data_IF_811231752037
#
_entry.id   IF_811231752037
#
_cell.length_a   1.000
_cell.length_b   1.000
_cell.length_c   1.000
_cell.angle_alpha   90.00
_cell.angle_beta   90.00
_cell.angle_gamma   90.00
#
_symmetry.space_group_name_H-M   'P 1'
#
loop_
_entity.id
_entity.type
_entity.pdbx_description
1 polymer ?
#
# COMPACT_ATOMS: atom_id res chain seq x y z
N UNK A 1 4.31 -14.25 28.85
CA UNK A 1 4.84 -13.02 27.15
C UNK A 1 5.50 -12.12 28.21
N UNK A 2 6.43 -11.55 27.53
CA UNK A 2 7.49 -10.96 28.28
C UNK A 2 6.98 -9.52 27.84
N UNK A 3 7.42 -8.45 28.77
CA UNK A 3 7.59 -6.66 28.32
C UNK A 3 8.33 -6.50 26.85
N UNK A 4 9.16 -7.09 26.53
CA UNK A 4 9.69 -7.09 25.41
C UNK A 4 9.19 -8.04 24.24
N UNK A 5 7.93 -8.80 24.15
CA UNK A 5 7.10 -9.65 23.68
C UNK A 5 6.15 -8.23 23.36
N UNK A 6 5.24 -7.79 24.37
CA UNK A 6 4.41 -6.82 24.22
C UNK A 6 4.63 -5.91 23.37
N UNK A 7 6.24 -4.98 23.83
CA UNK A 7 6.65 -4.00 22.72
C UNK A 7 7.00 -4.70 21.40
N UNK A 8 7.38 -5.14 20.85
CA UNK A 8 7.71 -6.14 19.82
C UNK A 8 6.20 -5.55 19.17
N UNK A 9 5.61 -6.54 19.63
CA UNK A 9 4.29 -6.44 18.82
C UNK A 9 3.10 -5.47 18.71
N UNK A 10 3.44 -4.44 19.06
CA UNK A 10 2.81 -2.83 18.63
C UNK A 10 2.89 -2.82 17.45
N UNK A 11 1.75 -1.90 17.02
CA UNK A 11 1.85 -1.83 14.95
C UNK A 11 2.40 -0.17 15.07
N UNK A 12 3.21 -0.59 14.04
CA UNK A 12 4.54 0.92 13.74
C UNK A 12 3.40 1.26 12.59
N UNK A 13 2.91 2.54 13.11
CA UNK A 13 1.89 3.98 11.93
C UNK A 13 3.18 4.19 11.47
N UNK A 14 2.98 4.57 9.85
CA UNK A 14 4.10 5.59 9.39
C UNK A 14 2.92 5.99 7.94
N UNK A 15 3.55 7.11 7.51
CA UNK A 15 3.38 7.87 6.15
C UNK A 15 1.14 8.38 6.56
N UNK A 16 1.29 9.20 6.44
CA UNK A 16 -0.36 9.58 6.29
C UNK A 16 -0.09 10.33 5.10
N UNK A 17 -1.08 10.06 4.83
CA UNK A 17 -1.44 10.89 3.67
C UNK A 17 -3.01 11.04 3.66
N UNK A 18 -3.74 12.67 3.03
CA UNK A 18 -4.96 12.43 2.77
C UNK A 18 -4.79 12.81 1.22
N UNK A 19 -6.27 12.42 0.96
CA UNK A 19 -7.08 12.64 -0.46
C UNK A 19 -6.88 14.14 -1.04
N UNK A 20 -6.72 14.91 -2.55
CA UNK A 20 -7.07 16.14 -2.77
C UNK A 20 -8.52 16.85 -2.72
N UNK A 21 -9.66 16.21 -2.55
CA UNK A 21 -11.18 16.05 -1.66
C UNK A 21 -11.10 16.62 -0.47
N UNK A 22 -9.68 15.89 0.60
CA UNK A 22 -10.05 15.93 1.58
C UNK A 22 -11.22 14.86 2.84
N UNK A 23 -11.36 13.88 1.89
CA UNK A 23 -12.34 12.86 2.03
C UNK A 23 -11.93 11.48 3.10
N UNK A 24 -10.77 11.19 2.13
CA UNK A 24 -10.01 10.12 2.38
C UNK A 24 -8.73 10.03 3.27
N UNK A 25 -8.48 9.90 4.06
CA UNK A 25 -7.48 9.60 4.77
C UNK A 25 -7.08 8.15 5.40
N UNK A 26 -5.48 7.76 4.58
CA UNK A 26 -4.99 6.52 4.58
C UNK A 26 -3.35 6.65 5.78
N UNK A 27 -3.12 5.76 6.10
CA UNK A 27 -1.91 4.92 6.89
C UNK A 27 -1.34 3.67 6.57
N UNK A 28 -0.24 3.98 6.27
CA UNK A 28 0.30 2.47 6.61
C UNK A 28 0.56 1.92 7.98
N UNK A 29 0.21 0.66 8.21
CA UNK A 29 0.05 0.07 9.64
C UNK A 29 1.07 -1.20 8.98
N UNK A 30 1.92 -1.17 9.73
CA UNK A 30 2.80 -2.41 9.90
C UNK A 30 2.38 -3.07 11.18
N UNK A 31 2.39 -4.50 11.31
CA UNK A 31 2.48 -5.62 12.33
C UNK A 31 3.30 -6.51 11.64
N UNK A 32 3.34 -6.90 13.28
CA UNK A 32 4.35 -8.63 12.85
C UNK A 32 3.78 -9.59 11.76
N UNK A 33 4.74 -10.22 11.25
CA UNK A 33 4.08 -11.22 10.50
C UNK A 33 3.77 -12.42 11.22
N UNK A 34 2.76 -13.05 10.48
CA UNK A 34 2.50 -14.37 11.40
C UNK A 34 3.82 -15.33 12.13
N UNK A 35 4.50 -14.85 10.75
CA UNK A 35 6.28 -15.85 11.32
C UNK A 35 6.76 -15.37 12.56
N UNK A 36 6.03 -14.01 12.83
CA UNK A 36 7.51 -13.43 13.54
C UNK A 36 8.60 -12.61 13.13
N UNK A 37 8.97 -12.60 12.13
CA UNK A 37 10.15 -12.59 11.49
C UNK A 37 10.54 -11.21 10.94
N UNK A 38 9.56 -10.81 10.40
CA UNK A 38 9.56 -9.15 9.76
C UNK A 38 8.35 -8.54 10.18
N UNK A 39 8.15 -7.17 10.00
CA UNK A 39 6.96 -6.31 10.06
C UNK A 39 6.40 -6.38 8.84
N UNK A 40 4.98 -6.77 8.39
CA UNK A 40 4.61 -6.90 7.35
C UNK A 40 3.49 -5.10 7.52
N UNK A 41 3.72 -4.72 6.84
CA UNK A 41 2.86 -3.46 6.28
C UNK A 41 1.59 -3.18 5.43
N UNK A 42 0.41 -2.76 5.97
CA UNK A 42 -0.81 -2.66 5.12
C UNK A 42 -1.10 -1.35 5.16
N UNK A 43 -1.96 -1.13 4.22
CA UNK A 43 -2.55 0.12 3.90
C UNK A 43 -4.11 0.33 4.48
N UNK A 44 -4.31 1.32 5.50
CA UNK A 44 -5.65 1.04 6.30
C UNK A 44 -6.31 3.08 5.18
N UNK A 45 -7.37 2.76 5.61
CA UNK A 45 -8.13 3.77 5.44
C UNK A 45 -8.64 4.17 7.08
N UNK A 46 -8.88 5.72 7.29
CA UNK A 46 -9.01 6.49 8.64
C UNK A 46 -10.34 7.64 8.01
N UNK A 47 -11.00 7.51 9.13
CA UNK A 47 -12.11 8.30 8.97
C UNK A 47 -11.38 9.65 9.48
N UNK A 48 -11.12 10.96 8.50
CA UNK A 48 -10.69 12.16 8.69
C UNK A 48 -11.51 12.65 10.07
N UNK A 49 -13.07 12.51 10.55
CA UNK A 49 -13.74 13.02 11.47
C UNK A 49 -13.73 11.70 12.81
N UNK A 50 -13.40 10.51 12.96
CA UNK A 50 -12.94 9.78 13.77
C UNK A 50 -14.24 9.25 14.20
N UNK A 51 -15.48 9.23 13.24
CA UNK A 51 -16.64 8.50 13.64
C UNK A 51 -16.72 7.11 13.44
N UNK A 52 -16.05 6.79 12.22
CA UNK A 52 -15.90 5.71 11.34
C UNK A 52 -14.60 4.63 12.39
N UNK A 53 -14.63 3.56 12.64
CA UNK A 53 -13.58 2.59 12.72
C UNK A 53 -12.57 2.39 11.42
N UNK A 54 -10.82 2.47 11.63
CA UNK A 54 -10.06 2.30 10.64
C UNK A 54 -10.47 0.93 10.08
N UNK A 55 -10.45 1.03 8.37
CA UNK A 55 -10.49 -0.18 7.58
C UNK A 55 -9.32 -0.56 7.08
N UNK A 56 -8.36 -1.92 7.11
CA UNK A 56 -7.73 -2.58 6.36
C UNK A 56 -7.75 -2.32 4.59
N UNK A 57 -7.24 -2.17 4.04
CA UNK A 57 -7.48 -1.47 2.20
C UNK A 57 -6.42 -2.88 1.70
N UNK A 58 -5.46 -3.54 2.00
CA UNK A 58 -4.86 -4.11 1.68
C UNK A 58 -4.37 -5.06 2.35
N UNK A 59 -4.18 -6.62 1.72
CA UNK A 59 -3.68 -7.70 2.12
C UNK A 59 -2.59 -8.37 2.12
N UNK A 60 -1.57 -7.83 0.90
CA UNK A 60 -0.98 -8.89 -0.02
C UNK A 60 0.03 -9.49 1.39
N UNK A 61 0.81 -10.31 1.43
CA UNK A 61 1.64 -11.27 2.03
C UNK A 61 3.01 -10.51 1.72
N UNK A 62 3.67 -10.15 0.90
CA UNK A 62 4.91 -9.26 0.79
C UNK A 62 4.75 -8.00 1.95
N UNK A 63 3.96 -7.01 1.42
CA UNK A 63 3.71 -5.94 2.37
C UNK A 63 3.50 -4.91 1.54
N UNK A 64 3.22 -3.56 1.50
CA UNK A 64 2.76 -2.22 1.20
C UNK A 64 3.64 -0.91 1.81
N UNK A 65 4.22 -0.61 0.43
CA UNK A 65 4.63 0.90 0.92
C UNK A 65 3.77 2.18 0.14
N UNK A 66 3.25 2.76 1.00
CA UNK A 66 2.15 3.80 0.75
C UNK A 66 2.45 5.02 -0.26
N UNK A 67 2.64 4.69 -1.24
CA UNK A 67 2.53 6.36 -2.55
C UNK A 67 2.09 7.48 -2.03
N UNK A 68 1.55 7.84 -3.19
CA UNK A 68 0.43 9.66 -2.77
C UNK A 68 -0.70 8.83 -3.44
N UNK A 69 -1.74 9.88 -3.25
CA UNK A 69 -2.84 10.11 -3.98
C UNK A 69 -2.68 10.90 -5.43
N UNK A 70 -3.41 10.51 -6.26
CA UNK A 70 -3.75 11.19 -7.64
C UNK A 70 -4.47 11.81 -7.47
N UNK A 71 -4.50 13.01 -8.54
CA UNK A 71 -5.55 13.86 -8.58
C UNK A 71 -7.04 13.70 -8.70
N UNK A 72 -7.35 12.74 -9.24
CA UNK A 72 -8.91 11.79 -9.57
C UNK A 72 -9.22 11.04 -8.50
N UNK A 73 -8.19 11.39 -7.17
CA UNK A 73 -8.13 10.29 -6.06
C UNK A 73 -8.17 8.72 -5.64
N UNK A 74 -7.72 8.26 -6.79
CA UNK A 74 -7.11 6.99 -6.78
C UNK A 74 -5.42 7.10 -6.09
N UNK A 75 -5.26 5.97 -5.27
CA UNK A 75 -4.29 5.74 -4.18
C UNK A 75 -3.48 4.89 -5.15
N UNK A 76 -2.03 5.48 -5.42
CA UNK A 76 -0.69 4.64 -5.65
C UNK A 76 -0.04 4.08 -4.45
N UNK A 77 0.18 2.82 -4.94
CA UNK A 77 1.45 2.42 -3.78
C UNK A 77 2.00 1.20 -4.63
N UNK A 78 3.01 0.25 -3.47
CA UNK A 78 3.92 -0.64 -4.19
C UNK A 78 4.09 -1.62 -3.52
N UNK A 79 4.22 -3.14 -4.39
CA UNK A 79 4.31 -4.03 -3.42
C UNK A 79 4.45 -5.05 -4.67
N UNK A 80 5.46 -6.26 -4.26
CA UNK A 80 6.02 -7.26 -5.05
C UNK A 80 4.92 -8.37 -4.92
N UNK A 81 4.03 -8.49 -4.79
CA UNK A 81 2.50 -9.55 -4.73
C UNK A 81 2.50 -9.92 -6.27
N UNK A 82 2.24 -10.70 -6.56
CA UNK A 82 2.05 -11.47 -8.21
C UNK A 82 0.84 -11.01 -8.58
N UNK A 83 0.86 -10.37 -9.65
CA UNK A 83 0.14 -9.71 -10.77
C UNK A 83 -1.69 -11.10 -10.74
N UNK A 84 -2.49 -10.53 -10.46
CA UNK A 84 -3.27 -11.82 -10.80
C UNK A 84 -3.91 -11.67 -12.27
N UNK A 85 -4.03 -10.96 -13.02
CA UNK A 85 -4.61 -10.45 -14.56
C UNK A 85 -2.73 -10.91 -15.46
N UNK A 86 -1.40 -11.16 -14.91
CA UNK A 86 -0.65 -11.68 -15.85
C UNK A 86 -1.54 -13.15 -16.40
N UNK A 87 -0.71 -13.30 -17.43
CA UNK A 87 -0.99 -14.42 -17.96
C UNK A 87 -0.11 -15.68 -17.09
N UNK A 88 -0.50 -17.02 -17.22
CA UNK A 88 0.56 -17.32 -16.37
C UNK A 88 1.49 -18.47 -16.46
N UNK A 89 1.64 -18.41 -18.11
CA UNK A 89 3.07 -19.20 -18.62
C UNK A 89 3.61 -18.36 -19.01
N UNK A 90 3.78 -17.12 -18.23
CA UNK A 90 4.81 -16.13 -18.29
C UNK A 90 5.72 -16.32 -17.08
N UNK A 91 7.20 -16.51 -17.11
CA UNK A 91 7.75 -16.65 -16.01
C UNK A 91 7.83 -14.82 -14.87
N UNK A 92 7.88 -15.41 -13.94
CA UNK A 92 7.38 -13.88 -13.28
C UNK A 92 9.11 -13.89 -12.45
N UNK A 93 9.93 -13.19 -13.45
CA UNK A 93 11.75 -13.14 -13.33
C UNK A 93 11.49 -11.82 -12.32
N UNK A 94 10.77 -10.94 -11.89
CA UNK A 94 10.67 -9.72 -11.21
C UNK A 94 9.73 -10.36 -9.87
N UNK A 95 9.87 -11.51 -9.95
CA UNK A 95 8.81 -11.45 -8.39
C UNK A 95 8.84 -11.00 -7.53
N UNK A 96 10.30 -10.98 -6.74
CA UNK A 96 10.49 -10.01 -5.51
C UNK A 96 10.49 -8.49 -5.68
N UNK A 97 10.50 -8.06 -6.61
CA UNK A 97 10.57 -6.81 -6.83
C UNK A 97 9.39 -5.79 -6.58
N UNK A 98 9.08 -5.08 -6.11
CA UNK A 98 8.08 -4.16 -6.44
C UNK A 98 7.64 -3.10 -7.44
N UNK A 99 5.92 -3.77 -8.12
CA UNK A 99 5.42 -2.70 -8.55
C UNK A 99 4.58 -1.70 -8.35
N UNK A 100 4.30 -0.61 -9.32
CA UNK A 100 3.76 0.08 -8.83
C UNK A 100 1.94 -0.55 -9.10
N UNK A 101 0.96 -0.06 -8.09
CA UNK A 101 -0.18 -0.53 -8.15
C UNK A 101 -0.93 0.63 -8.06
N UNK A 102 -2.27 0.62 -8.51
CA UNK A 102 -3.49 1.87 -8.65
C UNK A 102 -4.65 1.08 -8.02
N UNK A 103 -5.05 1.70 -6.63
CA UNK A 103 -6.27 1.46 -6.12
C UNK A 103 -7.17 2.50 -6.63
N UNK A 104 -8.33 1.82 -7.80
CA UNK A 104 -9.04 3.17 -8.02
C UNK A 104 -9.87 4.50 -6.57
N UNK A 105 -10.09 5.56 -6.91
CA UNK A 105 -11.00 6.05 -6.21
C UNK A 105 -12.41 5.85 -5.53
N UNK A 106 -13.04 5.01 -6.59
CA UNK A 106 -14.59 4.66 -6.29
C UNK A 106 -14.61 3.27 -5.24
N UNK A 107 -12.94 2.73 -4.92
CA UNK A 107 -12.64 1.11 -4.61
C UNK A 107 -12.65 0.80 -5.59
N UNK A 108 -12.77 -0.98 -4.90
CA UNK A 108 -12.77 -2.23 -5.85
C UNK A 108 -11.38 -3.03 -5.54
N UNK A 109 -10.95 -3.41 -6.79
CA UNK A 109 -9.79 -3.85 -6.93
C UNK A 109 -8.33 -3.49 -7.09
N UNK A 110 -7.61 -3.27 -6.64
CA UNK A 110 -6.28 -2.91 -6.97
C UNK A 110 -5.69 -3.53 -8.20
N UNK A 111 -5.26 -2.65 -9.54
CA UNK A 111 -4.63 -3.11 -10.60
C UNK A 111 -2.94 -2.70 -10.69
N UNK A 112 -2.53 -3.42 -11.72
CA UNK A 112 -0.77 -2.95 -11.79
C UNK A 112 -0.89 -1.84 -12.80
N UNK A 113 -0.26 -0.75 -12.10
CA UNK A 113 0.12 0.57 -13.38
C UNK A 113 1.03 0.37 -14.07
N UNK A 114 2.29 0.01 -13.59
CA UNK A 114 3.67 0.13 -14.01
C UNK A 114 4.60 -1.11 -13.16
N UNK A 115 5.43 -2.07 -13.86
CA UNK A 115 6.54 -2.92 -13.12
C UNK A 115 7.86 -3.12 -13.78
N UNK A 116 8.48 -1.68 -13.93
CA UNK A 116 9.87 -2.36 -14.36
C UNK A 116 10.70 -3.57 -14.03
N UNK A 117 11.66 -4.10 -14.46
CA UNK A 117 12.36 -4.85 -13.61
C UNK A 117 13.11 -4.54 -12.77
N UNK A 118 13.69 -3.22 -12.86
CA UNK A 118 14.33 -2.97 -11.24
C UNK A 118 13.18 -2.08 -10.21
N UNK A 119 11.91 -2.89 -10.41
CA UNK A 119 11.07 -2.33 -9.40
C UNK A 119 11.37 -0.37 -9.45
N UNK A 120 10.11 -0.68 -8.44
CA UNK A 120 9.69 1.22 -8.29
C UNK A 120 9.97 0.98 -6.63
N UNK A 121 10.32 1.95 -6.13
CA UNK A 121 10.77 2.33 -5.32
C UNK A 121 10.22 3.21 -3.89
N UNK A 122 9.85 4.52 -4.30
CA UNK A 122 8.86 5.32 -4.06
C UNK A 122 8.22 6.12 -5.38
N UNK A 123 6.83 6.80 -5.13
CA UNK A 123 6.22 7.02 -6.22
C UNK A 123 6.13 8.30 -5.42
N UNK A 124 6.18 9.39 -6.22
CA UNK A 124 5.40 11.17 -6.25
C UNK A 124 4.47 11.23 -7.17
N UNK A 125 3.09 11.61 -6.85
CA UNK A 125 2.19 12.21 -8.06
C UNK A 125 2.19 13.77 -7.90
N UNK A 126 1.71 14.28 -8.94
CA UNK A 126 1.94 15.65 -9.25
C UNK A 126 0.51 16.15 -8.39
N UNK A 127 0.52 17.40 -7.85
CA UNK A 127 -1.36 17.99 -7.13
C UNK A 127 -1.88 18.52 -8.56
N UNK A 128 -1.42 18.93 -9.18
CA UNK A 128 -2.50 19.79 -10.16
C UNK A 128 -1.98 18.89 -11.78
N UNK A 129 -1.42 17.83 -11.48
CA UNK A 129 -1.86 17.51 -13.40
C UNK A 129 -1.69 15.80 -12.96
N UNK A 130 -1.78 15.05 -14.17
CA UNK A 130 -1.81 13.70 -14.26
C UNK A 130 -0.47 12.98 -14.47
N UNK A 131 0.57 13.52 -13.78
CA UNK A 131 1.50 13.11 -14.25
C UNK A 131 2.47 12.27 -12.78
N UNK A 132 2.98 10.94 -13.25
CA UNK A 132 3.71 9.76 -12.52
C UNK A 132 4.92 9.88 -12.83
N UNK A 133 6.41 10.78 -12.25
CA UNK A 133 7.85 10.60 -12.19
C UNK A 133 8.15 9.37 -11.51
#
# INVERSE_FOLDING_TARGET
MTELDAILSLPRLASLRLSPDGERLVASVARPAPDGKKMQAAIWGLDPTGEAPPRRLTRSAPGESLGAFMRDGSLLFTSARPDPDRPKDEEDDDAETGRLWLLPASGGEARVLVAPSGGVEDVRAARDADVII
#
